data_IF_909933621618
#
_entry.id   IF_909933621618
#
_cell.length_a   1.000
_cell.length_b   1.000
_cell.length_c   1.000
_cell.angle_alpha   90.00
_cell.angle_beta   90.00
_cell.angle_gamma   90.00
#
_symmetry.space_group_name_H-M   'P 1'
#
loop_
_entity.id
_entity.type
_entity.pdbx_description
1 polymer ?
#
# COMPACT_ATOMS: atom_id res chain seq x y z
N UNK A 1 -34.23 -28.02 -10.32
CA UNK A 1 -33.78 -26.94 -9.63
C UNK A 1 -32.51 -26.42 -10.26
N UNK A 2 -32.26 -25.01 -10.66
CA UNK A 2 -31.54 -23.91 -11.21
C UNK A 2 -30.15 -24.02 -10.65
N UNK A 3 -29.80 -24.11 -9.71
CA UNK A 3 -28.70 -24.58 -8.97
C UNK A 3 -27.98 -25.83 -9.63
N UNK A 4 -28.28 -26.84 -9.92
CA UNK A 4 -27.64 -27.94 -10.45
C UNK A 4 -27.30 -27.63 -11.87
N UNK A 5 -28.16 -26.88 -12.70
CA UNK A 5 -28.32 -26.61 -13.87
C UNK A 5 -27.25 -25.48 -13.86
N UNK A 6 -26.86 -24.46 -13.28
CA UNK A 6 -26.11 -23.49 -13.25
C UNK A 6 -24.42 -24.19 -13.47
N UNK A 7 -24.41 -25.12 -12.64
CA UNK A 7 -22.76 -26.03 -12.59
C UNK A 7 -22.87 -27.08 -13.79
N UNK A 8 -23.79 -27.42 -14.24
CA UNK A 8 -23.61 -28.01 -14.96
C UNK A 8 -22.91 -27.93 -16.25
N UNK A 9 -22.07 -29.04 -17.61
CA UNK A 9 -21.59 -28.09 -18.30
C UNK A 9 -21.43 -26.51 -18.48
N UNK A 10 -21.06 -26.20 -17.55
CA UNK A 10 -20.43 -24.59 -17.86
C UNK A 10 -19.19 -24.72 -18.91
N UNK A 11 -19.35 -23.60 -19.61
CA UNK A 11 -18.18 -22.67 -20.43
C UNK A 11 -17.98 -21.21 -20.50
N UNK A 12 -16.79 -21.20 -20.49
CA UNK A 12 -16.51 -19.28 -20.45
C UNK A 12 -17.43 -18.95 -21.90
N UNK A 13 -17.76 -19.03 -22.78
CA UNK A 13 -18.61 -18.97 -23.53
C UNK A 13 -20.04 -18.92 -23.93
N UNK A 14 -20.79 -19.81 -22.99
CA UNK A 14 -21.86 -19.62 -22.84
C UNK A 14 -22.59 -19.76 -21.75
N UNK A 15 -23.80 -19.00 -21.02
CA UNK A 15 -24.74 -19.48 -20.36
C UNK A 15 -25.96 -20.08 -20.40
N UNK A 16 -26.32 -20.99 -19.11
CA UNK A 16 -27.78 -21.97 -19.73
C UNK A 16 -28.63 -21.33 -19.76
N UNK A 17 -29.42 -21.82 -20.70
CA UNK A 17 -30.89 -20.93 -20.87
C UNK A 17 -31.54 -20.92 -19.44
N UNK A 18 -31.55 -21.84 -18.34
CA UNK A 18 -32.37 -21.87 -17.40
C UNK A 18 -31.95 -20.79 -16.49
N UNK A 19 -30.55 -20.42 -16.62
CA UNK A 19 -29.62 -19.50 -15.50
C UNK A 19 -30.61 -17.95 -16.22
N UNK A 20 -30.38 -17.67 -17.66
CA UNK A 20 -31.00 -16.70 -18.45
C UNK A 20 -31.89 -16.64 -17.92
N UNK A 21 -32.85 -17.45 -18.08
CA UNK A 21 -34.46 -17.59 -17.34
C UNK A 21 -34.46 -17.31 -15.74
N UNK A 22 -33.85 -17.75 -14.87
CA UNK A 22 -33.92 -17.31 -13.63
C UNK A 22 -33.54 -15.69 -13.22
N UNK A 23 -32.00 -15.41 -14.22
CA UNK A 23 -31.84 -14.05 -14.45
C UNK A 23 -32.54 -13.24 -14.48
N UNK A 24 -33.45 -13.33 -16.02
CA UNK A 24 -34.47 -12.05 -16.17
C UNK A 24 -35.85 -12.21 -15.75
N UNK A 25 -36.26 -13.24 -15.02
CA UNK A 25 -37.92 -13.53 -14.01
C UNK A 25 -37.33 -12.38 -12.33
N UNK A 26 -36.11 -12.37 -12.47
CA UNK A 26 -35.57 -12.23 -10.51
C UNK A 26 -36.10 -10.79 -10.51
N UNK A 27 -36.73 -10.16 -9.42
CA UNK A 27 -37.19 -8.95 -8.94
C UNK A 27 -35.79 -8.09 -8.59
N UNK A 28 -34.91 -7.45 -9.05
CA UNK A 28 -33.84 -6.82 -8.36
C UNK A 28 -34.23 -5.63 -8.29
N UNK A 29 -33.73 -5.45 -6.76
CA UNK A 29 -34.03 -4.12 -6.20
C UNK A 29 -33.96 -3.13 -6.39
N UNK A 30 -34.41 -2.06 -7.07
CA UNK A 30 -33.84 -0.84 -8.07
C UNK A 30 -32.53 -0.20 -7.48
N UNK A 31 -32.50 -0.18 -5.91
CA UNK A 31 -31.04 -0.06 -4.98
C UNK A 31 -30.09 -0.90 -5.36
N UNK A 32 -29.45 -2.17 -5.79
CA UNK A 32 -29.18 -2.65 -5.24
C UNK A 32 -27.72 -2.81 -6.39
N UNK A 33 -27.10 -3.25 -5.67
CA UNK A 33 -25.51 -2.71 -5.95
C UNK A 33 -25.09 -3.59 -7.34
N UNK A 34 -24.14 -2.90 -7.98
CA UNK A 34 -23.59 -3.52 -9.66
C UNK A 34 -22.44 -3.88 -9.86
N UNK A 35 -21.71 -4.61 -9.71
CA UNK A 35 -20.20 -4.62 -10.62
C UNK A 35 -20.35 -4.47 -11.93
N UNK A 36 -20.29 -3.86 -12.97
CA UNK A 36 -19.77 -3.97 -13.64
C UNK A 36 -18.71 -3.98 -14.68
N UNK A 37 -18.58 -4.57 -15.71
CA UNK A 37 -17.20 -4.78 -16.66
C UNK A 37 -17.42 -3.45 -17.80
N UNK A 38 -16.72 -2.65 -18.05
CA UNK A 38 -16.30 -1.91 -19.51
C UNK A 38 -16.93 -3.11 -20.71
N UNK A 39 -17.71 -2.28 -21.22
CA UNK A 39 -17.59 -3.07 -22.64
C UNK A 39 -16.31 -3.17 -23.40
N UNK A 40 -15.23 -2.27 -23.40
CA UNK A 40 -14.06 -1.67 -23.61
C UNK A 40 -12.80 -2.12 -22.93
N UNK A 41 -13.22 -3.06 -22.14
CA UNK A 41 -12.43 -3.33 -20.77
C UNK A 41 -11.35 -4.36 -21.67
N UNK A 42 -10.20 -4.07 -21.50
CA UNK A 42 -9.01 -4.85 -21.97
C UNK A 42 -8.09 -5.30 -21.02
N UNK A 43 -8.00 -6.34 -21.04
CA UNK A 43 -6.93 -7.46 -20.07
C UNK A 43 -5.54 -6.59 -19.56
N UNK A 44 -5.36 -7.19 -18.85
CA UNK A 44 -4.15 -6.07 -18.28
C UNK A 44 -3.01 -6.39 -19.01
N UNK A 45 -1.97 -5.30 -19.55
CA UNK A 45 -0.85 -5.56 -20.23
C UNK A 45 0.06 -4.34 -20.16
N UNK A 46 1.22 -4.61 -20.11
CA UNK A 46 2.16 -3.62 -19.45
C UNK A 46 3.67 -4.20 -21.01
N UNK A 47 4.12 -2.80 -21.20
CA UNK A 47 5.62 -2.80 -21.35
C UNK A 47 6.80 -3.02 -20.57
N UNK A 48 7.54 -3.66 -21.11
CA UNK A 48 8.73 -4.29 -20.18
C UNK A 48 9.82 -4.24 -21.18
N UNK A 49 10.98 -3.57 -20.94
CA UNK A 49 12.22 -3.97 -21.34
C UNK A 49 13.38 -3.65 -19.93
N UNK A 50 14.50 -5.00 -20.84
CA UNK A 50 15.55 -5.15 -19.17
C UNK A 50 17.22 -4.76 -20.24
N UNK A 51 17.85 -4.00 -19.48
CA UNK A 51 18.74 -4.33 -19.75
C UNK A 51 19.66 -4.34 -18.97
N UNK A 52 21.05 -5.65 -19.33
CA UNK A 52 21.61 -6.35 -17.93
C UNK A 52 23.23 -6.50 -18.83
N UNK A 53 24.32 -5.87 -18.11
CA UNK A 53 25.63 -5.79 -18.31
C UNK A 53 26.30 -6.94 -16.87
N UNK A 54 27.40 -7.00 -17.37
CA UNK A 54 28.40 -7.72 -16.03
C UNK A 54 29.57 -7.84 -16.62
N UNK A 55 30.79 -8.21 -15.67
CA UNK A 55 31.88 -7.56 -16.19
C UNK A 55 32.55 -8.13 -14.50
N UNK A 56 33.40 -9.09 -15.84
CA UNK A 56 34.62 -10.01 -14.34
C UNK A 56 35.93 -9.02 -14.53
N UNK A 57 36.33 -8.54 -13.25
CA UNK A 57 37.20 -7.83 -13.45
C UNK A 57 38.88 -8.08 -12.35
N UNK A 58 39.70 -7.80 -12.81
CA UNK A 58 41.04 -8.00 -11.84
C UNK A 58 41.18 -6.51 -11.63
N UNK A 59 41.14 -6.68 -9.90
CA UNK A 59 41.51 -5.46 -9.04
C UNK A 59 43.25 -5.72 -8.48
N UNK A 60 44.08 -5.96 -9.41
CA UNK A 60 45.37 -5.78 -9.11
C UNK A 60 45.45 -6.82 -7.21
N UNK A 61 45.64 -5.54 -6.38
CA UNK A 61 45.90 -5.86 -5.04
C UNK A 61 44.92 -6.30 -4.73
N UNK A 62 43.50 -6.32 -4.41
CA UNK A 62 42.48 -7.25 -4.16
C UNK A 62 42.12 -8.34 -4.72
N UNK A 63 42.93 -8.93 -6.28
CA UNK A 63 42.88 -10.01 -6.93
C UNK A 63 41.88 -10.12 -7.59
N UNK A 64 41.65 -10.99 -8.80
CA UNK A 64 41.05 -11.42 -9.92
C UNK A 64 39.62 -11.94 -10.07
N UNK A 65 38.84 -11.65 -10.59
CA UNK A 65 37.51 -13.02 -10.67
C UNK A 65 36.82 -12.06 -9.79
N UNK A 66 36.82 -10.80 -9.76
CA UNK A 66 35.32 -10.04 -8.98
C UNK A 66 33.94 -10.01 -10.29
N UNK A 67 33.54 -10.24 -9.76
CA UNK A 67 32.12 -10.16 -10.73
C UNK A 67 30.99 -9.10 -10.48
N UNK A 68 31.18 -7.85 -11.02
CA UNK A 68 30.32 -6.66 -11.65
C UNK A 68 29.33 -7.16 -12.28
N UNK A 69 28.05 -6.48 -11.78
CA UNK A 69 26.89 -6.58 -12.70
C UNK A 69 26.02 -5.41 -12.99
N UNK A 70 25.42 -4.91 -13.75
CA UNK A 70 23.79 -4.33 -13.33
C UNK A 70 23.25 -4.20 -14.17
N UNK A 71 21.78 -4.19 -13.86
CA UNK A 71 20.41 -3.94 -14.41
C UNK A 71 19.84 -3.13 -14.43
N UNK A 72 18.85 -2.67 -15.10
CA UNK A 72 18.00 -1.91 -15.78
C UNK A 72 16.86 -2.24 -16.27
N UNK A 73 15.75 -2.18 -15.62
CA UNK A 73 14.29 -2.75 -15.77
C UNK A 73 13.18 -0.83 -15.96
N UNK A 74 13.05 -0.92 -17.00
CA UNK A 74 11.61 -0.31 -17.45
C UNK A 74 10.60 -1.00 -17.27
N UNK A 75 9.36 -0.56 -17.23
CA UNK A 75 7.74 -1.45 -17.37
C UNK A 75 6.56 0.23 -17.47
N UNK A 76 6.09 0.17 -18.57
CA UNK A 76 4.90 0.97 -18.59
C UNK A 76 3.81 0.15 -18.50
N UNK A 77 2.72 0.94 -18.09
CA UNK A 77 1.27 -0.12 -17.98
C UNK A 77 0.72 0.29 -19.50
N UNK A 78 0.27 -0.44 -20.08
CA UNK A 78 -0.65 -0.38 -21.21
C UNK A 78 -1.79 -0.02 -21.12
N UNK A 79 -2.16 -1.28 -20.24
CA UNK A 79 -3.35 -1.54 -19.78
C UNK A 79 -3.88 -1.93 -18.15
N UNK A 80 -4.21 -1.52 -17.32
CA UNK A 80 -4.52 -1.75 -15.71
C UNK A 80 -5.86 -1.92 -15.53
N UNK A 81 -6.57 -2.85 -14.53
CA UNK A 81 -7.94 -2.78 -14.07
C UNK A 81 -8.00 -1.49 -13.01
N UNK A 82 -9.13 -0.50 -12.93
CA UNK A 82 -9.41 0.45 -12.40
C UNK A 82 -10.74 0.39 -12.01
N UNK A 83 -10.96 0.70 -10.70
CA UNK A 83 -12.33 1.02 -10.22
C UNK A 83 -13.25 2.30 -9.57
N UNK A 84 -14.34 1.93 -10.16
CA UNK A 84 -14.93 4.08 -9.97
C UNK A 84 -16.30 3.85 -9.83
N UNK A 85 -17.24 4.65 -8.37
CA UNK A 85 -18.08 4.04 -8.47
C UNK A 85 -18.99 5.04 -9.40
N UNK A 86 -19.97 4.67 -10.47
CA UNK A 86 -20.35 5.54 -11.37
C UNK A 86 -21.54 5.88 -10.72
N UNK A 87 -22.34 4.94 -9.73
CA UNK A 87 -23.02 6.03 -8.77
C UNK A 87 -22.60 7.67 -8.01
N UNK A 88 -21.52 7.75 -8.22
CA UNK A 88 -20.71 8.70 -7.14
C UNK A 88 -20.68 9.51 -8.89
N UNK A 89 -21.40 10.78 -9.02
CA UNK A 89 -21.17 11.76 -10.24
C UNK A 89 -21.12 13.38 -9.61
N UNK A 90 -20.25 14.39 -9.75
CA UNK A 90 -19.44 15.79 -9.32
C UNK A 90 -20.83 16.05 -9.03
N UNK A 91 -20.88 16.83 -8.09
CA UNK A 91 -21.73 18.34 -8.21
C UNK A 91 -20.75 19.27 -8.66
N UNK A 92 -21.42 19.96 -9.56
CA UNK A 92 -21.16 21.29 -9.99
C UNK A 92 -21.11 22.12 -9.33
N UNK A 93 -19.51 22.86 -8.68
CA UNK A 93 -18.87 23.93 -8.26
C UNK A 93 -19.20 23.99 -6.49
N UNK A 94 -19.35 22.23 -6.47
CA UNK A 94 -19.34 21.94 -4.64
C UNK A 94 -18.05 21.27 -4.71
N UNK A 95 -17.31 22.05 -3.94
CA UNK A 95 -15.88 22.15 -2.96
C UNK A 95 -15.76 21.55 -1.92
N UNK A 96 -14.79 21.21 -1.53
CA UNK A 96 -14.43 21.02 0.05
C UNK A 96 -13.31 22.20 0.36
N UNK A 97 -13.11 22.64 1.51
CA UNK A 97 -12.36 23.84 1.75
C UNK A 97 -11.02 23.86 1.08
N UNK A 98 -10.19 22.83 0.69
CA UNK A 98 -8.90 22.12 0.22
C UNK A 98 -9.00 22.16 -1.46
N UNK A 99 -10.11 22.71 -1.43
CA UNK A 99 -10.56 22.55 -3.60
C UNK A 99 -11.05 21.38 -4.07
N UNK A 100 -10.97 20.26 -3.38
CA UNK A 100 -11.21 19.30 -4.03
C UNK A 100 -13.09 18.59 -3.59
N UNK A 101 -13.28 18.20 -5.32
CA UNK A 101 -14.48 17.91 -5.93
C UNK A 101 -15.10 17.01 -4.88
N UNK A 102 -16.44 17.08 -4.77
CA UNK A 102 -17.77 16.67 -3.46
C UNK A 102 -18.34 16.39 -4.77
N UNK A 103 -19.17 14.93 -4.48
CA UNK A 103 -20.18 14.26 -5.49
C UNK A 103 -21.66 13.77 -4.74
N UNK A 104 -22.13 13.72 -5.83
CA UNK A 104 -23.52 13.22 -5.43
C UNK A 104 -23.75 11.94 -5.70
N UNK A 105 -24.52 11.39 -4.77
CA UNK A 105 -26.16 9.96 -5.90
C UNK A 105 -26.71 10.77 -6.88
N UNK A 106 -26.44 10.12 -8.18
CA UNK A 106 -27.19 10.38 -9.30
C UNK A 106 -28.34 9.74 -8.97
N UNK A 107 -28.82 8.91 -8.33
CA UNK A 107 -30.03 8.59 -8.10
C UNK A 107 -30.92 9.45 -6.95
N UNK A 108 -30.42 9.09 -5.96
CA UNK A 108 -30.65 9.75 -4.35
C UNK A 108 -30.40 11.51 -4.33
N UNK A 109 -29.52 11.61 -5.20
CA UNK A 109 -29.06 13.24 -5.32
C UNK A 109 -27.96 13.68 -4.41
N UNK A 110 -27.85 15.01 -3.38
CA UNK A 110 -27.01 15.33 -2.85
C UNK A 110 -27.40 15.15 -1.91
N UNK A 111 -28.09 14.94 -1.16
CA UNK A 111 -28.65 14.72 0.44
C UNK A 111 -28.43 13.23 0.69
N UNK A 112 -28.07 12.31 -0.78
CA UNK A 112 -28.19 10.67 -0.29
C UNK A 112 -27.22 10.15 1.07
N UNK A 113 -27.51 9.43 1.80
CA UNK A 113 -27.15 8.59 2.86
C UNK A 113 -26.65 7.21 2.38
N UNK A 114 -27.43 6.78 1.75
CA UNK A 114 -27.61 5.31 0.42
C UNK A 114 -25.53 5.44 0.35
N UNK A 115 -25.27 4.00 1.03
CA UNK A 115 -24.81 3.61 0.58
C UNK A 115 -23.94 2.32 -0.33
N UNK A 116 -24.97 2.20 -1.13
CA UNK A 116 -25.07 1.51 -2.21
C UNK A 116 -23.92 2.17 -3.42
N UNK A 117 -23.41 1.04 -4.13
CA UNK A 117 -22.32 1.45 -5.41
C UNK A 117 -23.15 0.54 -5.94
N UNK A 118 -22.37 1.43 -7.82
CA UNK A 118 -22.36 0.70 -8.73
C UNK A 118 -20.89 0.98 -9.21
N UNK A 119 -19.63 -0.09 -8.82
CA UNK A 119 -18.31 -0.11 -9.30
C UNK A 119 -18.42 -1.02 -10.71
N UNK A 120 -17.63 0.13 -11.86
CA UNK A 120 -17.23 0.06 -13.07
C UNK A 120 -16.40 -0.59 -12.44
N UNK A 121 -15.38 -1.45 -13.60
CA UNK A 121 -13.89 -2.15 -13.74
C UNK A 121 -13.84 -1.63 -15.32
N UNK A 122 -13.15 -0.70 -15.66
CA UNK A 122 -12.27 -0.19 -16.71
C UNK A 122 -10.94 -0.31 -16.94
N UNK A 123 -10.21 0.12 -17.29
CA UNK A 123 -8.80 0.59 -17.97
C UNK A 123 -8.16 1.39 -17.53
N UNK A 124 -7.05 1.85 -16.91
CA UNK A 124 -5.79 3.18 -16.65
C UNK A 124 -5.01 2.52 -17.72
N UNK A 125 -3.96 3.58 -18.13
CA UNK A 125 -2.70 3.51 -18.73
C UNK A 125 -1.86 3.95 -17.71
N UNK A 126 -1.99 4.51 -16.35
CA UNK A 126 -1.20 5.33 -15.56
C UNK A 126 -0.77 4.26 -14.26
N UNK A 127 0.50 4.08 -14.84
CA UNK A 127 1.63 3.03 -13.84
C UNK A 127 3.04 2.90 -14.89
N UNK A 128 3.98 2.66 -14.08
CA UNK A 128 5.72 2.51 -14.49
C UNK A 128 6.46 2.12 -13.33
N UNK A 129 7.34 1.82 -13.80
CA UNK A 129 8.83 1.16 -13.11
C UNK A 129 10.17 1.47 -13.37
N UNK A 130 10.79 1.95 -12.77
CA UNK A 130 12.25 2.14 -12.69
C UNK A 130 12.72 1.34 -11.99
N UNK A 131 13.73 0.17 -12.07
CA UNK A 131 14.05 -0.56 -10.90
C UNK A 131 15.68 -0.48 -11.61
N UNK A 132 16.70 -0.47 -10.88
CA UNK A 132 17.86 -0.12 -11.05
C UNK A 132 18.82 -0.98 -10.18
N UNK A 133 19.83 -2.59 -10.32
CA UNK A 133 20.91 -3.09 -9.68
C UNK A 133 21.94 -3.10 -10.29
N UNK A 134 22.69 -2.63 -8.78
CA UNK A 134 24.32 -2.84 -9.01
C UNK A 134 24.20 -3.99 -8.12
N UNK A 135 25.62 -5.36 -8.50
CA UNK A 135 25.86 -6.34 -7.55
C UNK A 135 27.55 -6.62 -7.98
N UNK A 136 27.95 -7.38 -6.81
CA UNK A 136 29.13 -7.81 -6.79
C UNK A 136 29.08 -9.46 -6.58
N UNK A 137 29.70 -10.48 -6.95
CA UNK A 137 30.56 -11.30 -6.63
C UNK A 137 31.93 -11.43 -6.73
N UNK A 138 32.10 -12.24 -5.57
CA UNK A 138 34.12 -12.77 -5.17
C UNK A 138 34.29 -14.03 -4.49
N UNK A 139 34.60 -14.76 -5.34
CA UNK A 139 35.03 -15.95 -4.62
C UNK A 139 36.55 -16.00 -4.75
N UNK A 140 37.08 -16.69 -3.20
CA UNK A 140 38.25 -17.14 -3.54
C UNK A 140 38.66 -18.59 -3.15
N UNK A 141 40.37 -18.77 -3.35
CA UNK A 141 40.35 -20.38 -3.56
C UNK A 141 40.68 -21.11 -1.91
N UNK A 142 40.81 -20.14 -1.01
CA UNK A 142 41.02 -20.77 0.40
C UNK A 142 39.33 -20.67 1.05
N UNK A 143 38.54 -20.43 -0.16
CA UNK A 143 37.02 -21.05 0.33
C UNK A 143 35.85 -19.79 0.36
N UNK A 144 35.89 -18.57 0.87
CA UNK A 144 35.94 -17.23 0.83
C UNK A 144 34.66 -17.13 -0.76
N UNK A 145 33.61 -16.65 -0.01
CA UNK A 145 32.73 -15.82 -1.28
C UNK A 145 32.06 -14.74 -0.07
N UNK A 146 32.18 -13.64 -1.51
CA UNK A 146 31.12 -12.56 -0.56
C UNK A 146 30.53 -12.00 -1.78
N UNK A 147 29.51 -11.73 -1.73
CA UNK A 147 28.11 -11.12 -2.41
C UNK A 147 27.38 -10.09 -2.26
N UNK A 148 27.15 -9.58 -2.86
CA UNK A 148 25.40 -8.12 -3.00
C UNK A 148 25.26 -7.35 -3.23
N UNK A 149 24.30 -6.84 -3.53
CA UNK A 149 23.99 -6.26 -4.42
C UNK A 149 22.71 -5.10 -3.93
N UNK A 150 22.68 -3.87 -4.59
CA UNK A 150 21.55 -2.97 -3.84
C UNK A 150 20.92 -2.71 -5.43
N UNK A 151 19.33 -2.53 -5.37
CA UNK A 151 18.39 -2.73 -5.44
C UNK A 151 17.86 -0.88 -5.27
N UNK A 152 17.91 0.20 -6.23
CA UNK A 152 16.93 1.16 -6.47
C UNK A 152 15.65 1.02 -7.14
N UNK A 153 14.52 1.07 -6.38
CA UNK A 153 13.15 0.59 -7.02
C UNK A 153 12.24 2.66 -7.03
N UNK A 154 11.78 2.65 -8.39
CA UNK A 154 11.24 4.23 -8.53
C UNK A 154 10.17 3.65 -9.24
N UNK A 155 8.90 3.34 -8.45
CA UNK A 155 7.73 2.83 -9.14
C UNK A 155 6.28 3.44 -8.83
N UNK A 156 5.50 3.66 -9.62
CA UNK A 156 3.97 4.24 -9.29
C UNK A 156 2.78 3.43 -9.99
N UNK A 157 1.59 3.99 -9.26
CA UNK A 157 0.47 3.06 -9.88
C UNK A 157 -0.64 3.69 -9.63
N UNK A 158 -1.52 3.72 -9.90
CA UNK A 158 -2.87 4.25 -9.74
C UNK A 158 -3.77 3.47 -8.79
N UNK A 159 -3.45 2.16 -10.08
CA UNK A 159 -5.18 1.13 -9.07
C UNK A 159 -3.96 0.34 -8.02
N UNK A 160 -3.92 0.06 -6.93
CA UNK A 160 -3.21 -0.67 -6.50
C UNK A 160 -4.06 -2.70 -6.65
N UNK A 161 -5.27 -2.50 -7.04
CA UNK A 161 -5.79 -4.19 -7.54
C UNK A 161 -5.68 -4.80 -6.28
N UNK A 162 -5.41 -4.66 -4.94
CA UNK A 162 -4.85 -5.72 -3.74
C UNK A 162 -5.71 -6.27 -2.93
N UNK A 163 -6.47 -6.53 -3.30
CA UNK A 163 -8.54 -7.02 -2.66
C UNK A 163 -9.18 -8.00 -3.65
N UNK A 164 -9.96 -8.55 -3.40
CA UNK A 164 -10.88 -9.63 -4.11
C UNK A 164 -12.15 -9.23 -4.29
N UNK A 165 -12.60 -7.97 -4.55
CA UNK A 165 -14.11 -8.03 -5.02
C UNK A 165 -14.35 -6.53 -5.26
N UNK A 166 -14.47 -5.69 -5.98
CA UNK A 166 -15.08 -4.79 -7.03
C UNK A 166 -14.88 -3.83 -5.70
N UNK A 167 -15.79 -3.55 -4.74
CA UNK A 167 -15.91 -2.52 -3.89
C UNK A 167 -14.84 -2.65 -2.91
N UNK A 168 -13.75 -3.56 -2.10
CA UNK A 168 -12.93 -3.99 -1.61
C UNK A 168 -11.85 -2.86 -2.49
N UNK A 169 -11.27 -3.62 -3.39
CA UNK A 169 -10.69 -2.76 -4.30
C UNK A 169 -10.89 -1.76 -5.02
N UNK A 170 -12.03 -0.80 -5.01
CA UNK A 170 -12.27 0.59 -4.60
C UNK A 170 -12.19 1.48 -3.81
N UNK A 171 -12.06 0.91 -2.08
CA UNK A 171 -11.98 0.93 -0.96
C UNK A 171 -10.77 1.35 -0.65
N UNK A 172 -10.12 0.25 -0.97
CA UNK A 172 -8.70 0.33 -0.57
C UNK A 172 -7.32 0.86 -1.36
N UNK A 173 -7.89 2.06 -1.66
CA UNK A 173 -6.55 3.12 -2.06
C UNK A 173 -6.39 4.08 -1.13
N UNK A 174 -5.64 5.14 -1.75
CA UNK A 174 -5.61 6.37 -0.38
C UNK A 174 -6.31 7.23 -2.24
N UNK A 175 -7.05 8.36 -1.91
CA UNK A 175 -7.51 9.02 -2.59
C UNK A 175 -7.35 11.04 -2.40
N UNK A 176 -6.81 11.06 -3.77
CA UNK A 176 -6.96 12.82 -3.65
C UNK A 176 -8.47 13.22 -4.50
N UNK A 177 -8.63 12.46 -5.87
CA UNK A 177 -9.88 12.54 -5.70
C UNK A 177 -11.08 11.64 -5.23
N UNK A 178 -11.87 11.85 -4.31
CA UNK A 178 -12.73 10.89 -3.83
C UNK A 178 -13.42 9.47 -4.40
N UNK A 179 -13.70 9.73 -5.51
CA UNK A 179 -13.69 8.54 -6.39
C UNK A 179 -13.16 8.00 -7.19
N UNK A 180 -11.79 8.20 -7.45
CA UNK A 180 -10.60 7.90 -8.42
C UNK A 180 -9.07 8.13 -7.39
N UNK A 181 -8.48 7.16 -7.66
CA UNK A 181 -7.63 6.35 -6.78
C UNK A 181 -6.50 7.44 -7.18
N UNK A 182 -5.37 7.99 -6.19
CA UNK A 182 -4.72 8.66 -6.69
C UNK A 182 -3.37 8.12 -7.54
N UNK A 183 -2.92 8.44 -8.71
CA UNK A 183 -1.65 8.36 -9.10
C UNK A 183 -0.31 8.68 -8.30
N UNK A 184 0.20 7.56 -7.59
CA UNK A 184 0.76 7.86 -7.02
C UNK A 184 2.37 6.69 -6.56
N UNK A 185 3.24 6.58 -5.71
CA UNK A 185 4.09 6.08 -5.54
C UNK A 185 3.59 4.45 -5.17
N UNK A 186 3.55 3.09 -5.26
CA UNK A 186 2.65 2.26 -5.42
C UNK A 186 3.07 1.71 -4.18
N UNK A 187 2.64 1.31 -3.66
CA UNK A 187 2.17 0.12 -2.21
C UNK A 187 3.20 -0.91 -1.94
N UNK A 188 3.91 -1.45 -3.48
CA UNK A 188 5.07 -2.49 -3.47
C UNK A 188 6.24 -2.25 -3.61
N UNK A 189 6.08 -0.39 -3.28
CA UNK A 189 7.76 -0.34 -3.75
C UNK A 189 8.52 -0.82 -2.26
N UNK A 190 9.79 -0.69 -3.18
CA UNK A 190 10.70 -0.84 -2.26
C UNK A 190 12.17 -0.47 -2.42
N UNK A 191 12.12 1.06 -2.14
CA UNK A 191 12.67 2.24 -2.86
C UNK A 191 14.15 2.14 -2.72
N UNK A 192 14.91 1.15 -2.01
CA UNK A 192 16.12 0.64 -1.14
C UNK A 192 16.73 -0.55 -0.37
N UNK A 193 16.68 -1.20 -1.78
CA UNK A 193 17.22 -2.74 -1.06
C UNK A 193 18.31 -3.42 -0.94
N UNK A 194 19.17 -3.30 -0.20
CA UNK A 194 20.19 -4.59 0.05
C UNK A 194 20.37 -5.55 0.29
N UNK A 195 20.95 -6.52 -0.43
CA UNK A 195 20.79 -8.19 0.00
C UNK A 195 22.89 -8.44 0.03
N UNK A 196 22.77 -9.22 0.74
CA UNK A 196 24.36 -9.05 0.68
C UNK A 196 24.72 -11.08 1.44
N UNK A 197 25.82 -11.61 0.99
CA UNK A 197 26.36 -12.53 1.34
C UNK A 197 27.61 -12.87 1.77
N UNK A 198 27.84 -13.72 2.98
CA UNK A 198 29.44 -14.39 3.47
C UNK A 198 29.37 -15.29 3.20
N UNK A 199 30.01 -16.57 2.28
CA UNK A 199 29.96 -18.05 2.80
C UNK A 199 31.05 -18.51 2.94
N UNK A 200 31.92 -18.94 3.82
CA UNK A 200 33.56 -19.83 4.27
C UNK A 200 33.19 -21.38 4.12
N UNK A 201 33.82 -22.13 2.71
CA UNK A 201 33.66 -23.31 3.27
C UNK A 201 35.28 -23.53 3.26
N UNK A 202 35.59 -24.41 4.46
CA UNK A 202 36.86 -25.15 4.88
C UNK A 202 36.79 -26.30 5.63
N UNK A 203 37.91 -27.14 5.49
CA UNK A 203 38.27 -28.55 5.47
C UNK A 203 39.17 -28.33 7.01
N UNK A 204 38.73 -28.37 7.92
CA UNK A 204 39.08 -28.21 9.15
C UNK A 204 39.60 -29.90 9.64
N UNK A 205 38.72 -30.33 8.87
CA UNK A 205 39.20 -32.27 9.53
C UNK A 205 39.22 -32.73 8.49
N UNK A 206 41.04 -32.84 8.19
CA UNK A 206 41.02 -33.79 6.99
C UNK A 206 40.26 -33.37 5.89
N UNK A 207 39.60 -33.74 4.84
CA UNK A 207 38.95 -33.36 3.47
C UNK A 207 37.74 -33.29 4.01
N UNK A 208 36.94 -33.55 5.20
CA UNK A 208 35.78 -32.92 4.80
C UNK A 208 35.60 -31.28 5.51
N UNK A 209 34.23 -30.62 4.55
CA UNK A 209 34.19 -29.70 4.45
C UNK A 209 33.04 -29.06 6.07
N UNK A 210 33.59 -28.13 6.72
CA UNK A 210 32.72 -26.86 6.93
C UNK A 210 32.35 -26.19 6.55
N UNK A 211 31.19 -25.79 6.36
CA UNK A 211 30.36 -24.59 5.43
C UNK A 211 29.83 -23.33 6.42
N UNK A 212 29.74 -22.27 6.51
CA UNK A 212 29.58 -21.27 7.31
C UNK A 212 28.73 -20.48 5.87
N UNK A 213 27.73 -19.64 6.20
CA UNK A 213 26.63 -18.50 5.44
C UNK A 213 26.35 -17.74 6.09
N UNK A 214 26.39 -16.55 6.01
CA UNK A 214 25.56 -15.94 6.78
C UNK A 214 24.65 -14.65 5.46
N UNK A 215 23.27 -14.93 5.14
CA UNK A 215 22.69 -13.81 4.38
C UNK A 215 21.73 -12.74 5.07
N UNK A 216 21.89 -11.88 4.46
CA UNK A 216 21.75 -10.65 4.64
C UNK A 216 20.84 -10.15 3.94
N UNK A 217 19.67 -9.25 4.50
CA UNK A 217 18.83 -8.57 3.92
C UNK A 217 18.26 -7.01 4.87
N UNK A 218 18.71 -6.08 4.14
CA UNK A 218 18.59 -4.62 4.36
C UNK A 218 17.51 -3.85 4.13
N UNK A 219 16.48 -3.25 4.04
CA UNK A 219 15.28 -2.65 3.19
C UNK A 219 14.36 -1.62 3.79
N UNK A 220 14.21 -0.33 3.02
CA UNK A 220 13.49 0.58 3.71
C UNK A 220 12.33 -0.27 3.73
N UNK A 221 11.32 -0.36 4.74
CA UNK A 221 9.65 -0.62 4.45
C UNK A 221 8.50 -0.03 3.91
N UNK A 222 7.95 -0.70 3.98
CA UNK A 222 6.52 -0.41 2.91
C UNK A 222 6.52 0.81 2.65
N UNK A 223 5.83 1.98 1.95
CA UNK A 223 5.24 3.39 1.48
C UNK A 223 3.88 2.84 1.85
N UNK A 224 3.50 4.40 3.01
CA UNK A 224 1.94 4.52 3.55
C UNK A 224 1.66 5.97 3.53
N UNK A 225 0.76 6.20 3.64
CA UNK A 225 -0.10 7.03 3.08
C UNK A 225 -1.02 7.73 4.66
N UNK A 226 -0.86 8.84 4.85
CA UNK A 226 -0.90 9.48 6.00
C UNK A 226 -3.12 10.32 5.39
N UNK A 227 -4.04 9.84 6.14
CA UNK A 227 -5.07 10.07 6.26
C UNK A 227 -5.88 10.47 6.51
N UNK A 228 -7.08 11.23 6.26
CA UNK A 228 -8.65 11.51 7.25
C UNK A 228 -9.04 10.67 7.90
N UNK A 229 -9.14 10.46 8.59
CA UNK A 229 -10.66 9.52 9.34
C UNK A 229 -12.10 10.46 9.13
N UNK A 230 -12.78 9.92 8.53
CA UNK A 230 -14.39 10.73 7.81
C UNK A 230 -15.45 9.36 8.62
N UNK A 231 -16.22 9.78 9.85
CA UNK A 231 -17.27 9.22 10.54
C UNK A 231 -18.08 9.57 9.18
N UNK A 232 -18.56 8.47 8.01
CA UNK A 232 -19.40 8.62 7.55
C UNK A 232 -20.81 6.99 7.88
N UNK A 233 -21.45 7.14 7.83
CA UNK A 233 -22.58 5.49 8.16
C UNK A 233 -22.57 4.93 6.99
N UNK A 234 -22.20 5.20 5.71
CA UNK A 234 -22.35 4.77 4.49
C UNK A 234 -21.91 4.95 3.01
N UNK A 235 -21.97 6.61 3.05
CA UNK A 235 -21.39 7.98 1.99
C UNK A 235 -20.82 8.67 3.39
N UNK A 236 -20.19 9.55 2.77
CA UNK A 236 -19.38 10.22 3.21
C UNK A 236 -19.75 11.95 3.06
N UNK A 237 -19.58 12.69 4.33
CA UNK A 237 -20.39 13.74 4.57
C UNK A 237 -19.96 14.96 3.63
N UNK A 238 -18.51 14.62 3.64
CA UNK A 238 -17.07 15.50 3.32
C UNK A 238 -17.55 15.19 2.01
N UNK A 239 -16.75 14.16 1.24
CA UNK A 239 -17.07 14.20 -0.03
C UNK A 239 -18.19 13.76 -1.42
N UNK A 240 -19.32 12.62 -0.40
CA UNK A 240 -20.47 12.29 -1.10
C UNK A 240 -19.81 11.27 -1.60
N UNK A 241 -19.24 10.29 -1.69
CA UNK A 241 -18.63 8.83 -2.12
C UNK A 241 -18.82 8.37 -1.04
N UNK A 242 -19.05 7.10 -2.04
CA UNK A 242 -18.86 5.54 -0.55
C UNK A 242 -17.46 5.03 -0.83
N UNK A 243 -17.60 4.05 0.20
CA UNK A 243 -15.91 3.50 0.17
C UNK A 243 -15.47 3.33 1.90
N UNK A 244 -15.15 2.73 2.21
CA UNK A 244 -14.58 1.99 3.92
C UNK A 244 -12.98 1.46 3.50
N UNK A 245 -11.81 1.74 4.13
CA UNK A 245 -10.83 1.05 3.89
C UNK A 245 -10.81 -0.60 4.79
N UNK A 246 -11.14 -2.00 4.30
CA UNK A 246 -12.12 -2.76 4.53
C UNK A 246 -11.53 -3.52 5.96
N UNK A 247 -9.81 -3.02 6.42
CA UNK A 247 -9.04 -3.58 7.62
C UNK A 247 -9.20 -2.53 8.94
N UNK A 248 -9.51 -1.77 8.60
CA UNK A 248 -9.47 -0.77 9.96
C UNK A 248 -11.29 -0.46 10.13
N UNK A 249 -11.81 -1.74 11.34
CA UNK A 249 -13.15 -1.33 11.72
C UNK A 249 -13.94 -0.19 12.19
N UNK A 250 -13.23 1.11 11.48
CA UNK A 250 -12.91 2.35 11.30
C UNK A 250 -13.77 2.93 10.26
N UNK A 251 -14.62 3.94 9.90
CA UNK A 251 -14.97 4.21 8.56
C UNK A 251 -14.09 5.22 8.22
N UNK A 252 -13.85 5.23 6.93
CA UNK A 252 -13.20 6.53 6.02
C UNK A 252 -12.14 7.11 6.17
N UNK A 253 -11.25 5.80 6.32
CA UNK A 253 -10.09 5.93 6.23
C UNK A 253 -8.95 6.31 5.11
N UNK A 254 -9.46 6.70 4.16
CA UNK A 254 -8.89 6.56 2.37
C UNK A 254 -8.36 7.98 1.85
N UNK A 255 -8.80 9.38 2.43
CA UNK A 255 -8.87 10.22 1.55
C UNK A 255 -7.58 10.66 2.50
N UNK A 256 -6.68 11.49 1.48
CA UNK A 256 -5.26 11.62 1.81
C UNK A 256 -5.57 13.59 3.15
N UNK A 257 -4.66 13.70 3.72
CA UNK A 257 -4.85 14.46 4.33
C UNK A 257 -4.37 15.33 3.91
N UNK A 258 -5.67 16.68 3.92
CA UNK A 258 -4.62 18.26 3.61
C UNK A 258 -4.10 18.34 5.41
N UNK A 259 -2.99 18.80 5.03
CA UNK A 259 -1.63 19.13 6.00
C UNK A 259 -2.31 20.51 6.43
N UNK A 260 -2.60 21.22 7.26
CA UNK A 260 -3.16 22.46 7.33
C UNK A 260 -1.72 23.31 8.10
N UNK A 261 -2.05 24.48 7.60
CA UNK A 261 -1.11 25.52 8.30
C UNK A 261 -1.23 25.44 9.48
N UNK A 262 -0.04 26.22 9.97
CA UNK A 262 0.03 26.61 11.64
C UNK A 262 -1.44 27.81 12.19
N UNK A 263 -1.78 28.67 11.53
CA UNK A 263 -2.52 29.65 11.42
C UNK A 263 -3.89 29.27 9.92
N UNK A 264 -4.17 28.04 10.13
CA UNK A 264 -5.14 28.05 8.57
C UNK A 264 -6.57 28.52 9.14
N UNK A 265 -7.03 29.22 7.79
CA UNK A 265 -8.24 29.92 8.03
C UNK A 265 -9.28 28.58 7.87
N UNK A 266 -9.16 27.87 7.19
CA UNK A 266 -10.06 27.19 6.45
C UNK A 266 -9.84 25.33 7.15
N UNK A 267 -9.37 25.59 8.69
CA UNK A 267 -9.47 24.76 9.32
C UNK A 267 -9.67 24.60 10.84
N UNK A 268 -10.61 24.43 11.56
CA UNK A 268 -10.57 24.84 13.53
C UNK A 268 -10.35 22.96 13.56
N UNK A 269 -10.06 23.02 14.67
CA UNK A 269 -10.22 21.84 16.05
C UNK A 269 -10.54 22.23 16.97
N UNK A 270 -10.81 20.86 17.70
CA UNK A 270 -11.82 20.20 18.40
C UNK A 270 -11.61 21.65 19.99
N UNK A 271 -10.16 21.47 20.18
CA UNK A 271 -9.38 22.30 21.56
C UNK A 271 -8.30 22.88 20.75
N UNK A 272 -7.75 23.76 21.51
CA UNK A 272 -6.36 24.42 21.41
C UNK A 272 -5.11 23.15 21.86
N UNK A 273 -5.33 22.62 22.85
CA UNK A 273 -4.85 21.46 23.00
C UNK A 273 -4.18 20.50 22.28
N UNK A 274 -5.39 19.93 21.60
CA UNK A 274 -5.19 19.28 20.16
C UNK A 274 -4.88 19.73 19.09
N UNK A 275 -5.00 20.94 18.69
CA UNK A 275 -4.15 22.08 17.47
C UNK A 275 -2.48 21.47 17.95
N UNK A 276 -2.07 21.64 19.02
CA UNK A 276 -0.47 22.07 19.21
C UNK A 276 -0.79 20.28 19.39
N UNK A 277 -1.18 19.74 19.80
CA UNK A 277 -0.68 18.39 19.33
C UNK A 277 -0.01 17.83 18.29
N UNK A 278 -1.66 17.91 17.50
CA UNK A 278 -1.49 17.59 15.78
C UNK A 278 -0.43 18.52 15.14
N UNK A 279 -0.12 19.76 15.45
CA UNK A 279 0.90 20.25 14.88
C UNK A 279 1.93 19.66 15.04
N UNK A 280 2.64 19.19 16.65
CA UNK A 280 3.85 19.01 17.02
C UNK A 280 3.83 17.41 16.02
N UNK A 281 3.32 16.87 15.79
CA UNK A 281 3.25 15.65 15.25
C UNK A 281 3.31 15.93 13.52
N UNK A 282 2.96 16.78 12.94
CA UNK A 282 2.93 17.19 11.45
C UNK A 282 4.40 17.67 11.72
N UNK A 283 4.91 18.49 12.16
CA UNK A 283 6.51 18.63 11.98
C UNK A 283 7.56 17.67 12.24
N UNK A 284 7.13 16.58 13.20
CA UNK A 284 8.20 15.53 13.41
C UNK A 284 7.86 14.18 12.63
N UNK A 285 6.61 13.96 11.83
CA UNK A 285 6.39 13.33 11.36
C UNK A 285 7.04 13.11 9.26
N UNK A 286 7.02 14.20 9.27
CA UNK A 286 8.10 14.93 7.81
C UNK A 286 6.41 15.46 6.92
N UNK A 287 5.47 15.41 7.41
CA UNK A 287 4.11 15.94 6.59
C UNK A 287 4.38 17.29 7.20
N UNK A 288 5.12 18.18 7.62
CA UNK A 288 5.40 19.65 7.76
C UNK A 288 6.14 20.04 6.88
N UNK A 289 6.30 19.41 5.65
CA UNK A 289 6.84 19.74 3.91
C UNK A 289 5.40 19.94 3.43
N UNK A 290 4.35 19.50 3.71
CA UNK A 290 3.13 19.15 2.97
C UNK A 290 2.14 20.45 3.09
N UNK A 291 2.16 21.40 4.59
CA UNK A 291 1.58 22.40 5.31
C UNK A 291 0.70 22.98 3.62
N UNK A 292 -0.12 23.47 4.01
CA UNK A 292 -1.46 24.07 3.15
C UNK A 292 -1.74 23.43 1.85
N UNK A 293 -1.47 22.27 1.88
CA UNK A 293 -1.62 20.87 0.67
C UNK A 293 -1.97 19.72 1.41
N UNK A 294 -2.35 18.88 0.38
CA UNK A 294 -2.75 17.77 0.90
C UNK A 294 -1.29 16.79 0.72
N UNK A 295 -1.26 16.50 1.48
CA UNK A 295 0.07 14.93 1.55
C UNK A 295 -0.03 14.31 0.88
N UNK A 296 0.79 13.83 -0.27
CA UNK A 296 0.74 13.05 -1.49
C UNK A 296 0.67 11.37 -1.26
N UNK A 297 0.08 10.17 -1.97
CA UNK A 297 -0.10 9.07 -1.84
C UNK A 297 1.50 8.85 -1.95
N UNK A 298 1.60 7.64 -0.39
CA UNK A 298 2.63 6.73 -0.65
C UNK A 298 4.16 7.56 -0.34
N UNK A 299 4.22 8.83 -0.03
CA UNK A 299 5.21 9.68 -0.05
C UNK A 299 5.97 9.58 1.48
N UNK A 300 5.58 8.70 1.93
CA UNK A 300 6.32 8.02 3.52
C UNK A 300 6.59 6.77 4.07
N UNK A 301 7.58 6.27 4.26
CA UNK A 301 7.93 4.85 4.52
C UNK A 301 7.85 4.18 6.11
N UNK A 302 7.87 3.31 5.95
CA UNK A 302 7.33 2.29 7.38
C UNK A 302 9.20 2.06 7.61
N UNK A 303 9.15 2.03 8.97
CA UNK A 303 10.57 1.80 9.46
C UNK A 303 11.87 1.08 8.37
N UNK A 304 13.21 0.71 8.72
CA UNK A 304 14.22 0.23 7.76
C UNK A 304 14.24 -1.17 8.46
N UNK A 305 13.98 -2.52 8.43
CA UNK A 305 14.51 -3.44 8.36
C UNK A 305 15.07 -4.27 8.30
N UNK A 306 15.79 -4.67 8.55
CA UNK A 306 17.35 -5.70 8.81
C UNK A 306 17.34 -7.56 9.17
N UNK A 307 17.31 -8.23 8.17
CA UNK A 307 17.37 -9.96 8.45
C UNK A 307 19.02 -10.23 8.44
N UNK A 308 19.31 -11.00 9.18
CA UNK A 308 20.24 -12.00 8.67
C UNK A 308 20.03 -13.36 9.48
N UNK A 309 19.98 -14.52 8.13
CA UNK A 309 19.91 -15.83 8.38
C UNK A 309 21.15 -16.67 7.83
N UNK A 310 21.74 -17.53 9.10
CA UNK A 310 22.27 -18.30 9.79
C UNK A 310 22.23 -19.73 8.99
N UNK A 311 23.22 -20.00 8.35
CA UNK A 311 23.44 -21.23 7.39
C UNK A 311 24.64 -21.95 8.13
N UNK A 312 24.74 -23.13 9.12
CA UNK A 312 26.38 -24.03 9.42
C UNK A 312 25.85 -25.62 8.84
N UNK A 313 27.24 -26.20 8.15
CA UNK A 313 27.38 -27.61 7.76
C UNK A 313 28.24 -28.03 8.16
N UNK A 314 28.48 -29.39 8.49
CA UNK A 314 29.69 -29.82 8.75
C UNK A 314 29.77 -31.45 7.97
N UNK A 315 30.16 -31.68 7.11
CA UNK A 315 30.95 -33.49 6.72
C UNK A 315 31.38 -34.06 7.26
N UNK A 316 30.74 -35.02 8.12
CA UNK A 316 31.45 -36.33 8.47
C UNK A 316 32.21 -37.51 7.74
N UNK A 317 33.26 -37.39 7.90
CA UNK A 317 33.40 -38.73 6.85
C UNK A 317 32.75 -40.12 7.91
N UNK A 318 32.24 -40.80 6.78
CA UNK A 318 31.89 -42.03 7.26
C UNK A 318 32.78 -43.60 7.94
N UNK A 319 33.88 -42.99 7.41
CA UNK A 319 34.36 -44.12 7.19
C UNK A 319 34.30 -45.20 6.32
N UNK A 320 33.63 -45.38 5.50
CA UNK A 320 33.30 -46.37 4.17
C UNK A 320 33.43 -45.57 2.94
N UNK A 321 34.43 -46.49 2.56
CA UNK A 321 35.61 -45.33 0.85
C UNK A 321 35.61 -43.94 1.11
N UNK A 322 35.06 -43.36 -0.12
CA UNK A 322 35.25 -41.92 0.04
C UNK A 322 33.70 -41.07 0.37
N UNK A 323 33.14 -42.14 1.27
CA UNK A 323 31.62 -41.18 1.62
C UNK A 323 31.82 -40.75 2.58
N UNK A 324 30.67 -39.49 3.12
CA UNK A 324 30.71 -38.33 3.75
C UNK A 324 29.10 -38.38 4.24
N UNK A 325 29.21 -37.85 5.80
CA UNK A 325 27.67 -37.35 6.15
C UNK A 325 27.66 -36.11 6.26
N UNK A 326 26.56 -35.03 5.60
CA UNK A 326 26.53 -34.19 6.04
C UNK A 326 25.78 -33.57 7.31
N UNK A 327 26.06 -32.80 8.22
CA UNK A 327 24.87 -32.42 8.94
C UNK A 327 24.85 -30.72 8.98
N UNK A 328 23.85 -30.38 9.04
CA UNK A 328 23.66 -28.75 8.97
C UNK A 328 22.54 -28.17 9.88
N UNK A 329 22.62 -27.08 10.04
CA UNK A 329 21.20 -26.13 10.98
C UNK A 329 21.24 -24.58 10.31
N UNK A 330 20.13 -24.59 10.14
CA UNK A 330 19.35 -23.23 9.40
C UNK A 330 18.85 -22.23 10.20
N UNK A 331 19.52 -21.07 11.00
CA UNK A 331 18.74 -20.39 11.91
C UNK A 331 18.19 -18.64 10.76
N UNK A 332 17.33 -18.82 10.97
CA UNK A 332 16.53 -17.66 9.90
C UNK A 332 16.16 -16.77 10.89
N UNK A 333 16.23 -15.43 10.44
CA UNK A 333 16.87 -14.19 11.83
C UNK A 333 17.41 -14.34 12.91
N UNK A 334 18.57 -14.90 12.29
CA UNK A 334 19.70 -15.28 13.65
C UNK A 334 19.39 -14.08 14.53
N UNK A 335 19.78 -12.91 13.59
CA UNK A 335 19.97 -11.66 15.12
C UNK A 335 18.57 -11.55 15.90
N UNK A 336 17.21 -12.01 15.79
CA UNK A 336 16.65 -11.77 16.46
C UNK A 336 16.30 -13.04 17.57
N UNK A 337 16.76 -13.96 17.41
CA UNK A 337 16.87 -15.12 18.43
C UNK A 337 18.14 -14.51 19.22
N UNK A 338 19.11 -13.73 19.57
CA UNK A 338 20.38 -12.83 20.14
C UNK A 338 19.10 -11.98 20.70
N UNK A 339 18.66 -10.78 20.17
CA UNK A 339 17.92 -10.18 20.59
C UNK A 339 16.51 -9.96 20.07
N UNK A 340 15.12 -10.18 20.96
CA UNK A 340 13.72 -9.77 20.20
C UNK A 340 13.49 -8.48 19.40
N UNK A 341 14.14 -7.52 19.38
CA UNK A 341 13.85 -6.26 18.95
C UNK A 341 14.51 -6.11 17.45
N UNK A 342 15.60 -7.23 16.90
CA UNK A 342 16.22 -7.15 15.74
C UNK A 342 15.34 -7.96 15.32
N UNK A 343 15.62 -7.37 13.70
CA UNK A 343 15.38 -8.29 12.72
C UNK A 343 13.00 -8.37 13.15
N UNK A 344 12.90 -7.25 13.16
CA UNK A 344 11.33 -7.08 13.72
C UNK A 344 10.81 -5.96 12.21
N UNK A 345 10.06 -6.93 11.27
CA UNK A 345 9.64 -5.94 9.71
C UNK A 345 8.56 -5.36 10.37
N UNK A 346 8.36 -3.82 10.23
CA UNK A 346 7.11 -2.80 11.29
C UNK A 346 6.72 -2.03 10.12
N UNK A 347 5.20 -2.31 9.73
CA UNK A 347 4.84 -1.61 8.64
C UNK A 347 3.38 -1.02 9.60
N UNK A 348 2.64 -0.35 8.39
CA UNK A 348 1.19 0.04 8.81
C UNK A 348 0.28 -0.89 8.36
N UNK A 349 -1.09 -1.22 8.98
CA UNK A 349 -1.44 -2.54 8.27
C UNK A 349 -2.09 -2.06 7.04
N UNK A 350 -2.44 -2.89 6.13
CA UNK A 350 -3.03 -3.16 4.75
C UNK A 350 -4.09 -1.99 4.91
N UNK A 351 -4.87 -1.13 3.85
CA UNK A 351 -3.86 -1.00 2.86
C UNK A 351 -3.07 0.36 3.09
N UNK A 352 -1.91 0.22 4.24
CA UNK A 352 -0.75 1.26 4.14
C UNK A 352 -1.77 2.72 4.57
N UNK A 353 -2.82 3.07 5.08
CA UNK A 353 -3.55 4.30 5.02
C UNK A 353 -3.50 4.26 6.67
N UNK A 354 -2.52 5.44 7.12
CA UNK A 354 -2.68 6.23 8.49
C UNK A 354 -3.81 7.10 8.71
N UNK A 355 -4.23 7.06 9.54
CA UNK A 355 -5.28 7.67 9.89
C UNK A 355 -4.71 8.55 10.92
N UNK A 356 -4.74 10.04 10.48
CA UNK A 356 -3.82 11.22 11.51
C UNK A 356 -4.98 12.04 12.55
N UNK A 357 -6.03 12.30 11.84
CA UNK A 357 -7.01 13.18 12.60
C UNK A 357 -8.48 13.03 11.87
N UNK A 358 -9.70 12.76 12.93
CA UNK A 358 -10.76 12.64 12.60
C UNK A 358 -11.44 14.16 11.94
N UNK A 359 -12.33 14.00 10.64
CA UNK A 359 -12.36 15.31 10.04
C UNK A 359 -13.83 15.30 10.06
N UNK A 360 -14.07 16.65 10.11
CA UNK A 360 -15.59 16.89 9.60
C UNK A 360 -15.81 18.31 9.00
N UNK A 361 -16.88 18.07 8.16
CA UNK A 361 -16.99 19.42 7.06
C UNK A 361 -18.07 20.21 7.93
N UNK A 362 -17.96 21.87 7.84
CA UNK A 362 -18.59 22.45 8.88
C UNK A 362 -19.20 23.87 8.03
N UNK A 363 -20.76 23.77 7.77
CA UNK A 363 -21.37 24.81 7.02
C UNK A 363 -20.85 26.19 6.88
N UNK A 364 -20.70 26.68 8.27
CA UNK A 364 -20.58 27.57 8.95
C UNK A 364 -18.71 27.31 9.73
N UNK A 365 -17.97 28.67 9.31
CA UNK A 365 -16.73 28.71 10.13
C UNK A 365 -17.06 28.93 11.46
N UNK A 366 -16.49 28.06 12.02
CA UNK A 366 -16.61 28.18 13.64
C UNK A 366 -14.64 28.08 14.07
N UNK A 367 -14.53 28.83 15.48
CA UNK A 367 -13.50 28.88 16.07
C UNK A 367 -12.96 27.60 16.66
N UNK A 368 -11.45 27.54 16.62
CA UNK A 368 -11.05 26.40 17.94
C UNK A 368 -11.01 25.79 19.04
N UNK A 369 -11.62 25.13 19.45
CA UNK A 369 -12.41 24.83 21.18
C UNK A 369 -13.77 25.38 20.91
N UNK A 370 -14.43 25.56 20.54
CA UNK A 370 -15.68 26.48 20.03
C UNK A 370 -16.69 24.90 19.74
N UNK A 371 -17.65 25.08 20.38
CA UNK A 371 -19.03 23.54 20.07
C UNK A 371 -19.37 23.49 18.75
N UNK A 372 -19.14 22.76 17.93
CA UNK A 372 -19.57 22.54 16.26
C UNK A 372 -20.86 22.51 16.25
N UNK A 373 -21.50 22.27 17.13
CA UNK A 373 -23.26 21.35 17.28
C UNK A 373 -23.99 22.34 16.41
N UNK A 374 -24.71 21.54 15.51
CA UNK A 374 -25.85 22.42 14.74
C UNK A 374 -25.09 23.29 13.52
N UNK A 375 -24.01 23.01 13.28
CA UNK A 375 -23.22 23.54 11.76
C UNK A 375 -21.93 22.37 11.44
N UNK A 376 -22.20 21.30 11.86
CA UNK A 376 -21.56 19.79 10.72
C UNK A 376 -22.52 19.43 9.96
N UNK A 377 -21.80 19.39 8.49
CA UNK A 377 -22.63 19.09 7.57
C UNK A 377 -22.81 17.58 7.62
N UNK A 378 -23.83 16.80 7.11
CA UNK A 378 -24.46 16.16 7.03
C UNK A 378 -24.31 15.19 5.85
N UNK A 379 -24.41 15.88 5.00
CA UNK A 379 -24.40 15.24 3.54
C UNK A 379 -23.85 16.13 2.27
N UNK A 380 -23.20 15.59 1.69
CA UNK A 380 -22.40 16.44 0.44
C UNK A 380 -23.26 17.52 -0.11
N UNK A 381 -24.64 17.75 0.01
CA UNK A 381 -25.77 18.93 -0.79
C UNK A 381 -25.58 19.67 0.15
N UNK A 382 -24.82 19.76 1.51
CA UNK A 382 -24.50 21.09 2.18
C UNK A 382 -23.08 21.47 2.17
N UNK A 383 -22.82 23.48 2.54
CA UNK A 383 -22.05 23.27 2.14
C UNK A 383 -20.76 22.70 3.11
N UNK A 384 -19.14 22.79 2.62
CA UNK A 384 -18.12 22.67 3.45
C UNK A 384 -17.40 23.66 3.39
N UNK A 385 -17.53 24.85 4.45
CA UNK A 385 -16.92 25.81 4.14
C UNK A 385 -15.41 26.20 5.30
N UNK A 386 -15.47 24.99 6.11
CA UNK A 386 -14.15 24.76 7.14
C UNK A 386 -13.99 23.34 7.49
N UNK A 387 -13.07 22.84 7.29
CA UNK A 387 -12.65 21.99 8.00
C UNK A 387 -12.89 21.60 9.75
N UNK A 388 -13.52 20.65 10.09
CA UNK A 388 -13.10 20.73 11.68
C UNK A 388 -12.60 19.09 12.07
N UNK A 389 -11.10 19.63 12.83
CA UNK A 389 -9.84 18.37 13.01
C UNK A 389 -10.10 18.03 14.37
N UNK A 390 -10.65 16.67 15.10
CA UNK A 390 -10.47 16.07 16.26
C UNK A 390 -9.57 15.03 16.45
N UNK A 391 -9.29 14.62 17.44
CA UNK A 391 -8.89 13.34 17.82
C UNK A 391 -9.67 11.77 16.85
N UNK A 392 -8.60 11.17 16.54
CA UNK A 392 -9.22 10.40 15.98
C UNK A 392 -10.06 9.25 16.72
N UNK A 393 -10.76 8.01 16.31
CA UNK A 393 -12.03 7.06 16.77
C UNK A 393 -12.85 8.06 18.31
N UNK A 394 -13.01 9.23 18.13
CA UNK A 394 -13.59 10.15 19.24
C UNK A 394 -12.80 9.98 20.65
N UNK A 395 -11.50 9.70 20.80
CA UNK A 395 -10.64 10.23 21.75
C UNK A 395 -10.37 11.10 22.47
N UNK A 396 -10.12 11.30 23.37
CA UNK A 396 -10.28 12.32 24.10
C UNK A 396 -9.07 13.40 24.07
N UNK A 397 -7.94 12.89 23.35
CA UNK A 397 -6.44 13.62 22.86
C UNK A 397 -5.75 12.65 21.65
N UNK A 398 -4.92 13.75 20.76
CA UNK A 398 -4.19 13.18 19.88
C UNK A 398 -3.75 11.33 19.96
N UNK A 399 -3.95 10.78 19.26
CA UNK A 399 -3.20 9.58 18.84
C UNK A 399 -2.43 9.45 17.67
N UNK A 400 -1.47 9.10 18.18
CA UNK A 400 -0.13 9.22 17.36
C UNK A 400 -0.30 7.86 16.30
N UNK A 401 -0.67 7.50 14.91
CA UNK A 401 -0.81 6.47 14.04
C UNK A 401 0.47 5.70 14.57
N UNK A 402 -0.05 4.30 14.77
CA UNK A 402 0.91 3.01 15.50
C UNK A 402 1.04 2.62 13.98
N UNK A 403 2.58 1.48 13.80
CA UNK A 403 2.44 0.37 13.07
C UNK A 403 2.63 -0.50 14.03
N UNK A 404 2.85 -2.06 13.15
CA UNK A 404 2.25 -3.53 13.83
C UNK A 404 3.64 -4.33 13.47
N UNK A 405 4.30 -5.02 14.30
CA UNK A 405 5.67 -5.87 14.14
C UNK A 405 4.47 -7.18 13.11
N UNK A 406 5.18 -7.18 11.54
CA UNK A 406 4.35 -7.93 10.65
C UNK A 406 5.53 -8.92 11.19
N UNK A 407 4.57 -10.19 11.66
CA UNK A 407 5.05 -11.83 11.94
C UNK A 407 5.41 -12.53 10.37
N UNK A 408 6.09 -12.46 9.93
CA UNK A 408 6.07 -13.51 8.50
C UNK A 408 6.46 -15.27 8.95
#
# INVERSE_FOLDING_TARGET
>A
DTGNAALSNVTGTSIPASVNTALGNATVATNATVNALDPNFKVPSQWRATLSGEYTANLGPLGDGWVFGGDLLYSAVRNQVYFTDIRSTPIVGSLTPDGRQRYQNIIDGPNSTNGNTDILLTNTKKGRAYIAVARFDKTWDFGLNINGSFTYQDVKDQAPATSSTAGSNYSNGAFVDPNNVAYGISNDQVKYFFKYGVNFDHAFFGAAKTQIGLFGETRIGHPYSYTFQDFGANRSAIFGTTGRSTATSTAGQRYLMYVPLVNDPIVSYSSQAYADALNAFIDSSGLGKYRGRIAPRNAFNSKWFTRLDLHVAQEIPTGVGASRLQVYADIENFTNFLNRKWGQLREYTFPYNAAVTQVQCLATPTATGTSAAGVVTNTAGQACNQYRYSPVNNAATFQTPTDQVYVN
#
